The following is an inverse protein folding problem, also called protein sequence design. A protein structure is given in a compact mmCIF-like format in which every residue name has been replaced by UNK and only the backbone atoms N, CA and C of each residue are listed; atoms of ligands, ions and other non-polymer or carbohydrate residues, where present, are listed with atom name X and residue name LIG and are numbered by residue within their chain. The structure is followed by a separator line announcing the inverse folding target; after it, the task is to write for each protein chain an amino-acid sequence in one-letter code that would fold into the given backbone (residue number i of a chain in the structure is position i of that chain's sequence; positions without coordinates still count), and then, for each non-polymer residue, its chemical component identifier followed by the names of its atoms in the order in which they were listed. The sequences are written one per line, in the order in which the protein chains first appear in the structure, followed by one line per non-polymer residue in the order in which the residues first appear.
data_IF_457495171620
#
_entry.id   IF_457495171620
#
_cell.length_a   1.000
_cell.length_b   1.000
_cell.length_c   1.000
_cell.angle_alpha   90.00
_cell.angle_beta   90.00
_cell.angle_gamma   90.00
#
_symmetry.space_group_name_H-M   'P 1'
#
loop_
_entity.id
_entity.type
_entity.pdbx_description
1 polymer ?
#
# COMPACT_ATOMS: atom_id res chain seq x y z
N UNK A 1 -38.97 10.65 -1.90
CA UNK A 1 -37.99 9.84 -3.00
C UNK A 1 -37.59 8.81 -2.28
N UNK A 2 -38.09 7.59 -2.13
CA UNK A 2 -37.38 6.39 -2.29
C UNK A 2 -36.09 6.37 -2.37
N UNK A 3 -35.80 6.40 -0.61
CA UNK A 3 -34.03 6.39 -0.76
C UNK A 3 -32.91 4.85 -1.31
N UNK A 4 -32.89 5.21 -2.15
CA UNK A 4 -31.65 4.06 -2.69
C UNK A 4 -31.24 2.81 -1.69
N UNK A 5 -31.38 1.41 -1.95
CA UNK A 5 -30.60 0.43 -1.18
C UNK A 5 -29.14 1.49 -0.69
N UNK A 6 -28.68 1.85 -1.75
CA UNK A 6 -27.25 2.23 -1.60
C UNK A 6 -26.52 3.30 -0.79
N UNK A 7 -27.95 4.14 -0.01
CA UNK A 7 -27.42 4.88 0.42
C UNK A 7 -26.76 5.10 1.77
N UNK A 8 -26.07 5.82 2.14
CA UNK A 8 -25.17 5.95 2.96
C UNK A 8 -25.95 6.53 4.10
N UNK A 9 -26.14 6.03 5.37
CA UNK A 9 -27.20 6.49 6.42
C UNK A 9 -25.90 6.66 7.47
N UNK A 10 -25.12 6.11 7.55
CA UNK A 10 -23.77 5.99 8.96
C UNK A 10 -22.81 5.69 8.81
N UNK A 11 -21.56 6.84 9.11
CA UNK A 11 -20.55 6.66 9.02
C UNK A 11 -19.59 6.32 10.34
N UNK A 12 -19.01 5.30 10.47
CA UNK A 12 -18.17 5.37 12.23
C UNK A 12 -16.87 5.47 11.74
N UNK A 13 -15.48 6.10 12.85
CA UNK A 13 -14.57 5.66 12.92
C UNK A 13 -13.92 5.67 14.35
N UNK A 14 -12.93 4.58 14.28
CA UNK A 14 -12.26 4.95 15.72
C UNK A 14 -10.52 4.37 15.31
N UNK A 15 -9.92 5.35 16.36
CA UNK A 15 -8.17 4.59 16.30
C UNK A 15 -8.07 3.17 16.31
N UNK A 16 -7.13 2.92 16.01
CA UNK A 16 -6.64 1.62 16.59
C UNK A 16 -4.89 1.28 16.66
N UNK A 17 -4.34 1.39 17.54
CA UNK A 17 -2.78 0.69 18.03
C UNK A 17 -2.78 -0.79 17.54
N UNK A 18 -1.63 -0.51 16.57
CA UNK A 18 -1.32 -2.35 16.05
C UNK A 18 0.38 -2.25 16.48
N UNK A 19 0.86 -2.82 17.56
CA UNK A 19 2.42 -3.21 17.66
C UNK A 19 2.83 -4.28 16.30
N UNK A 20 3.88 -3.48 15.72
CA UNK A 20 4.76 -4.34 14.83
C UNK A 20 5.46 -5.35 16.08
N UNK A 21 5.90 -6.62 14.99
CA UNK A 21 6.28 -7.78 15.84
C UNK A 21 8.14 -6.99 15.49
N UNK A 22 8.56 -6.57 15.11
CA UNK A 22 10.11 -5.79 15.12
C UNK A 22 9.98 -4.33 14.77
N UNK A 23 10.95 -3.70 15.34
CA UNK A 23 10.97 -1.92 14.53
C UNK A 23 10.96 -2.40 13.39
N UNK A 24 10.06 -1.14 12.80
CA UNK A 24 10.22 -0.85 11.24
C UNK A 24 10.75 0.35 10.77
N UNK A 25 12.31 -0.21 10.37
CA UNK A 25 12.61 0.88 10.36
C UNK A 25 13.13 1.38 9.06
N UNK A 26 13.45 2.97 8.52
CA UNK A 26 13.10 2.98 6.99
C UNK A 26 14.15 4.33 6.91
N UNK A 27 14.64 4.63 5.92
CA UNK A 27 15.50 5.74 5.80
C UNK A 27 14.93 6.72 6.32
N UNK A 28 13.92 6.86 6.81
CA UNK A 28 12.79 8.48 6.96
C UNK A 28 12.53 8.10 8.19
N UNK A 29 12.13 7.28 8.68
CA UNK A 29 12.02 7.09 10.47
C UNK A 29 12.07 5.65 11.18
N UNK A 30 10.97 5.51 11.65
CA UNK A 30 11.20 4.24 12.44
C UNK A 30 9.87 4.16 13.52
N UNK A 31 9.42 3.30 12.90
CA UNK A 31 7.44 2.58 13.71
C UNK A 31 7.94 1.49 14.52
N UNK A 32 7.17 1.64 15.75
CA UNK A 32 7.27 0.70 16.73
C UNK A 32 5.50 0.29 16.63
N UNK A 33 4.55 0.88 16.17
CA UNK A 33 3.13 0.61 16.18
C UNK A 33 2.72 1.86 14.94
N UNK A 34 1.67 1.14 14.72
CA UNK A 34 0.57 1.33 13.21
C UNK A 34 -0.40 1.89 14.21
N UNK A 35 -0.27 3.26 14.26
CA UNK A 35 -1.58 4.26 14.56
C UNK A 35 -2.53 4.64 13.33
N UNK A 36 -3.04 3.35 13.24
CA UNK A 36 -4.27 3.20 12.12
C UNK A 36 -5.93 3.95 12.91
N UNK A 37 -6.84 4.12 11.40
CA UNK A 37 -8.08 4.91 11.98
C UNK A 37 -9.08 3.59 11.04
N UNK A 38 -9.56 2.97 11.78
CA UNK A 38 -10.62 1.90 10.90
C UNK A 38 -12.24 3.05 10.47
N UNK A 39 -12.48 2.64 9.51
CA UNK A 39 -13.88 3.42 9.23
C UNK A 39 -15.00 2.22 8.64
N UNK A 40 -16.09 1.91 9.16
CA UNK A 40 -17.47 1.48 8.99
C UNK A 40 -18.40 2.30 8.00
N UNK A 41 -18.81 2.40 7.04
CA UNK A 41 -20.24 2.75 6.55
C UNK A 41 -21.48 1.72 6.40
N UNK A 42 -22.46 2.52 6.52
CA UNK A 42 -23.25 1.26 6.65
C UNK A 42 -24.75 2.17 5.58
N UNK A 43 -24.93 1.26 5.02
CA UNK A 43 -26.15 1.79 4.07
C UNK A 43 -27.58 1.59 4.69
N UNK A 44 -28.04 2.27 3.82
CA UNK A 44 -30.15 1.90 3.84
C UNK A 44 -30.28 0.43 4.07
N UNK A 45 -29.77 -0.14 3.22
CA UNK A 45 -30.10 -1.55 2.96
C UNK A 45 -29.60 -2.40 4.40
N UNK A 46 -28.88 -1.81 5.35
CA UNK A 46 -28.02 -2.58 6.20
C UNK A 46 -26.59 -3.70 5.97
N UNK A 47 -26.57 -3.35 4.50
CA UNK A 47 -24.96 -3.36 3.97
C UNK A 47 -23.69 -2.67 4.93
N UNK A 48 -22.71 -3.40 5.21
CA UNK A 48 -22.01 -2.66 5.94
C UNK A 48 -20.58 -2.84 5.33
N UNK A 49 -19.60 -1.96 5.20
CA UNK A 49 -18.54 -2.12 4.63
C UNK A 49 -17.27 -1.19 5.63
N UNK A 50 -16.04 -1.65 5.36
CA UNK A 50 -14.98 -1.31 6.07
C UNK A 50 -13.57 -0.89 5.54
N UNK A 51 -13.41 -0.14 6.09
CA UNK A 51 -11.58 1.11 5.64
C UNK A 51 -11.14 0.83 6.42
N UNK A 52 -9.53 1.46 5.88
CA UNK A 52 -8.44 1.70 6.91
C UNK A 52 -7.60 3.04 6.14
N UNK A 53 -7.38 3.87 7.38
CA UNK A 53 -6.68 5.11 6.90
C UNK A 53 -5.64 4.55 7.84
N UNK A 54 -4.46 4.89 7.10
CA UNK A 54 -3.07 4.21 7.84
C UNK A 54 -2.15 5.44 7.42
N UNK A 55 -2.25 6.86 8.03
CA UNK A 55 -1.81 8.01 8.03
C UNK A 55 0.20 7.79 8.30
N UNK A 56 0.54 8.50 7.74
CA UNK A 56 2.53 7.82 7.60
C UNK A 56 2.77 9.35 7.25
N UNK A 57 3.22 10.65 8.57
CA UNK A 57 3.62 11.94 8.44
C UNK A 57 4.89 11.88 7.96
N UNK A 58 5.81 10.75 7.48
CA UNK A 58 6.96 10.81 6.81
C UNK A 58 7.03 10.80 5.76
N UNK A 59 5.60 10.31 4.79
CA UNK A 59 4.98 10.46 3.63
C UNK A 59 4.70 11.69 2.97
N UNK A 60 3.57 11.95 3.93
CA UNK A 60 2.69 12.97 3.73
C UNK A 60 2.13 13.74 4.34
N UNK A 61 2.73 13.79 5.54
CA UNK A 61 2.47 14.70 6.76
C UNK A 61 1.10 14.71 7.39
N UNK A 62 0.16 13.49 7.13
CA UNK A 62 -0.95 13.40 7.86
C UNK A 62 -0.45 12.58 8.66
N UNK A 63 -1.49 12.62 10.14
CA UNK A 63 -1.25 11.78 11.43
C UNK A 63 -2.30 11.59 11.54
N UNK A 64 -2.77 10.54 12.62
CA UNK A 64 -3.99 10.08 13.18
C UNK A 64 -5.05 11.01 13.97
N UNK A 65 -4.66 12.15 14.48
CA UNK A 65 -5.27 12.93 14.78
C UNK A 65 -5.74 14.10 13.42
N UNK A 66 -5.38 14.19 12.49
CA UNK A 66 -5.34 15.20 11.63
C UNK A 66 -6.48 14.11 10.62
N UNK A 67 -6.33 12.92 10.33
CA UNK A 67 -6.71 12.07 9.65
C UNK A 67 -8.35 12.05 10.22
N UNK A 68 -8.48 11.63 11.82
CA UNK A 68 -9.40 11.75 12.74
C UNK A 68 -10.31 12.74 12.09
N UNK A 69 -9.50 13.77 12.54
CA UNK A 69 -10.16 15.46 11.52
C UNK A 69 -11.11 15.27 10.52
N UNK A 70 -10.17 15.11 9.63
CA UNK A 70 -10.51 14.57 8.51
C UNK A 70 -11.92 13.76 7.94
N UNK A 71 -11.55 12.53 8.44
CA UNK A 71 -12.68 11.99 8.55
C UNK A 71 -14.06 11.77 9.21
N UNK A 72 -14.12 13.06 10.04
CA UNK A 72 -15.20 13.63 10.85
C UNK A 72 -15.98 14.62 9.92
N UNK A 73 -15.51 14.94 9.02
CA UNK A 73 -16.30 16.29 8.19
C UNK A 73 -16.46 15.54 6.54
N UNK A 74 -15.40 15.06 6.13
CA UNK A 74 -15.55 14.13 5.27
C UNK A 74 -17.12 12.73 5.46
N UNK A 75 -17.03 12.18 6.28
CA UNK A 75 -18.34 11.72 6.52
C UNK A 75 -19.37 12.34 6.55
N UNK A 76 -19.13 13.42 7.28
CA UNK A 76 -20.89 14.16 6.90
C UNK A 76 -21.19 14.64 5.31
N UNK A 77 -20.01 15.20 4.68
CA UNK A 77 -19.94 15.26 3.02
C UNK A 77 -20.75 14.29 2.50
N UNK A 78 -20.65 13.12 2.88
CA UNK A 78 -20.93 11.60 1.91
C UNK A 78 -22.03 11.12 2.60
N UNK A 79 -22.86 11.67 3.61
CA UNK A 79 -24.31 11.22 4.27
C UNK A 79 -25.20 11.27 3.16
N UNK A 80 -26.41 10.65 3.17
CA UNK A 80 -27.26 10.46 1.99
C UNK A 80 -26.87 10.26 0.35
N UNK A 81 -25.50 10.26 -0.18
CA UNK A 81 -25.18 9.76 -1.04
C UNK A 81 -25.10 8.00 -1.32
N UNK A 82 -25.60 7.93 -2.72
CA UNK A 82 -25.02 6.29 -3.10
C UNK A 82 -23.77 5.68 -2.60
N UNK A 83 -23.71 5.13 -2.34
CA UNK A 83 -22.41 4.26 -2.42
C UNK A 83 -22.24 3.77 -3.72
N UNK A 84 -22.83 3.75 -4.45
CA UNK A 84 -22.85 3.09 -6.12
C UNK A 84 -22.05 4.23 -6.70
N UNK A 85 -22.36 5.28 -6.47
CA UNK A 85 -21.15 6.52 -6.86
C UNK A 85 -20.30 6.50 -6.35
N UNK A 86 -19.29 5.42 -6.04
CA UNK A 86 -17.78 5.56 -5.60
C UNK A 86 -17.23 6.57 -5.92
N UNK A 87 -16.78 6.50 -7.70
CA UNK A 87 -16.44 7.29 -7.75
C UNK A 87 -16.27 8.68 -7.78
N UNK A 88 -17.44 8.98 -7.68
CA UNK A 88 -18.55 10.45 -7.61
C UNK A 88 -18.08 10.90 -6.38
N UNK A 89 -17.86 9.67 -5.52
CA UNK A 89 -17.84 10.60 -3.89
C UNK A 89 -15.97 10.00 -3.82
N UNK A 90 -14.99 9.93 -4.27
CA UNK A 90 -13.75 9.62 -4.06
C UNK A 90 -13.10 10.85 -4.76
N UNK A 91 -13.79 11.67 -5.99
CA UNK A 91 -13.42 12.97 -6.71
C UNK A 91 -13.70 14.19 -5.42
N UNK A 92 -15.24 13.72 -4.87
CA UNK A 92 -15.44 14.69 -3.75
C UNK A 92 -14.96 14.90 -2.38
N UNK A 93 -14.13 13.54 -2.19
CA UNK A 93 -13.50 13.38 -0.84
C UNK A 93 -12.12 14.46 -1.39
N UNK A 94 -11.31 13.92 -2.29
CA UNK A 94 -10.28 14.68 -3.57
C UNK A 94 -10.24 16.39 -3.23
N UNK A 95 -11.42 16.71 -3.79
CA UNK A 95 -11.84 18.06 -3.56
C UNK A 95 -11.52 18.69 -1.87
N UNK A 96 -12.29 18.30 -0.90
CA UNK A 96 -12.36 18.17 -0.10
C UNK A 96 -11.28 18.65 1.25
N UNK A 97 -10.59 17.03 0.98
CA UNK A 97 -9.43 17.07 2.02
C UNK A 97 -8.07 16.80 0.99
N UNK A 98 -7.28 17.43 0.26
CA UNK A 98 -6.16 17.12 -0.97
C UNK A 98 -5.40 16.56 0.01
N UNK A 99 -5.10 17.29 1.33
CA UNK A 99 -3.69 16.50 1.84
C UNK A 99 -4.50 16.06 3.32
N UNK A 100 -5.33 15.32 2.62
CA UNK A 100 -5.63 13.66 3.52
C UNK A 100 -5.09 12.74 3.07
N UNK A 101 -5.29 11.90 2.40
CA UNK A 101 -4.84 10.84 1.26
C UNK A 101 -5.39 9.40 1.68
N UNK A 102 -4.92 9.42 3.16
CA UNK A 102 -5.36 8.26 3.70
C UNK A 102 -6.94 8.26 4.61
N UNK A 103 -7.29 9.07 5.14
CA UNK A 103 -8.30 9.78 5.67
C UNK A 103 -9.17 9.22 4.27
N UNK A 104 -9.20 9.69 3.11
CA UNK A 104 -9.82 9.42 1.79
C UNK A 104 -9.91 7.94 1.41
N UNK A 105 -8.76 7.60 1.45
CA UNK A 105 -8.57 5.81 1.61
C UNK A 105 -9.01 5.17 2.37
N UNK A 106 -9.67 5.49 3.49
CA UNK A 106 -10.06 5.15 4.41
C UNK A 106 -11.97 5.09 4.34
N UNK A 107 -12.04 6.20 4.28
CA UNK A 107 -13.85 6.02 3.95
C UNK A 107 -14.39 5.95 2.50
N UNK A 108 -12.86 5.82 1.32
CA UNK A 108 -13.64 4.50 -0.07
C UNK A 108 -13.28 3.95 -0.06
N UNK A 109 -12.61 3.38 0.49
CA UNK A 109 -12.61 1.72 0.93
C UNK A 109 -14.17 0.92 1.47
N UNK A 110 -14.21 2.05 2.53
CA UNK A 110 -15.61 1.68 3.85
C UNK A 110 -16.79 1.32 2.70
N UNK A 111 -17.16 2.32 1.59
CA UNK A 111 -17.97 2.79 0.42
C UNK A 111 -17.88 1.71 -0.28
N UNK A 112 -16.68 1.41 -1.01
CA UNK A 112 -16.79 0.38 -2.20
C UNK A 112 -17.02 -0.92 -1.79
N UNK A 113 -16.33 -1.10 0.26
CA UNK A 113 -16.97 -2.60 0.31
C UNK A 113 -18.20 -2.69 1.01
N UNK A 114 -19.09 -1.74 1.22
CA UNK A 114 -20.17 -1.81 1.46
C UNK A 114 -21.06 -1.82 0.06
N UNK A 115 -20.57 -1.18 -0.99
CA UNK A 115 -21.69 -1.65 -1.95
C UNK A 115 -21.62 -3.06 -2.49
N UNK A 116 -20.21 -3.73 -2.11
CA UNK A 116 -20.36 -4.87 -3.20
C UNK A 116 -20.97 -5.70 -1.93
N UNK A 117 -20.92 -5.44 -0.61
CA UNK A 117 -22.02 -6.08 0.49
C UNK A 117 -23.60 -6.08 -0.08
N UNK A 118 -23.73 -4.76 -0.56
CA UNK A 118 -25.55 -4.62 -0.87
C UNK A 118 -25.69 -5.23 -2.57
N UNK A 119 -24.58 -5.66 -3.52
CA UNK A 119 -24.21 -6.44 -4.47
C UNK A 119 -23.78 -7.62 -4.19
N UNK A 120 -23.56 -8.57 -3.67
CA UNK A 120 -23.50 -9.31 -3.24
C UNK A 120 -22.65 -10.45 -3.95
N UNK A 121 -21.27 -9.30 -4.36
CA UNK A 121 -20.16 -9.60 -4.99
C UNK A 121 -19.10 -9.32 -4.21
N UNK A 122 -17.66 -9.89 -4.40
CA UNK A 122 -16.36 -9.65 -3.87
C UNK A 122 -16.19 -8.57 -4.44
N UNK A 123 -15.10 -7.46 -3.77
CA UNK A 123 -14.68 -6.08 -4.21
C UNK A 123 -13.96 -6.30 -5.47
N UNK A 124 -12.83 -7.59 -5.58
CA UNK A 124 -12.40 -7.63 -7.05
C UNK A 124 -13.48 -7.34 -8.16
N UNK A 125 -14.39 -8.08 -8.26
CA UNK A 125 -15.28 -8.61 -9.16
C UNK A 125 -15.61 -7.24 -9.62
N UNK A 126 -16.31 -5.69 -8.54
CA UNK A 126 -16.31 -5.12 -9.22
C UNK A 126 -15.71 -4.18 -10.01
N UNK A 127 -14.06 -4.24 -9.97
CA UNK A 127 -12.93 -4.02 -11.14
C UNK A 127 -13.00 -5.17 -12.18
N UNK A 128 -13.88 -6.11 -12.39
CA UNK A 128 -13.40 -7.29 -13.57
C UNK A 128 -13.08 -8.56 -13.78
N UNK A 129 -12.27 -8.55 -12.58
CA UNK A 129 -11.97 -9.96 -12.56
C UNK A 129 -10.94 -10.51 -13.05
N UNK A 130 -9.89 -9.59 -13.62
CA UNK A 130 -9.30 -9.74 -14.66
C UNK A 130 -8.20 -11.02 -14.40
N UNK A 131 -7.73 -10.86 -13.43
CA UNK A 131 -6.78 -11.73 -13.28
C UNK A 131 -6.58 -12.44 -11.60
N UNK A 132 -7.95 -13.01 -11.09
CA UNK A 132 -8.07 -13.76 -9.94
C UNK A 132 -7.70 -14.89 -9.85
N UNK A 133 -6.35 -15.20 -9.47
CA UNK A 133 -5.80 -16.55 -9.23
C UNK A 133 -5.04 -16.17 -7.43
N UNK A 134 -4.01 -16.84 -7.25
CA UNK A 134 -2.74 -16.67 -6.15
C UNK A 134 -1.83 -16.16 -7.03
N UNK A 135 -1.92 -14.70 -5.82
CA UNK A 135 -0.46 -13.92 -6.46
C UNK A 135 0.85 -14.15 -4.99
N UNK A 136 1.71 -14.04 -5.84
CA UNK A 136 2.74 -13.99 -4.54
C UNK A 136 3.41 -12.69 -4.12
N UNK A 137 3.44 -12.36 -2.85
CA UNK A 137 3.96 -10.96 -2.53
C UNK A 137 5.20 -11.07 -2.05
N UNK A 138 6.92 -10.45 -1.70
CA UNK A 138 7.38 -9.97 -1.51
C UNK A 138 7.41 -9.61 -0.12
N UNK A 139 8.63 -9.98 0.90
CA UNK A 139 8.60 -9.64 2.07
C UNK A 139 9.79 -8.53 2.46
N UNK A 140 9.16 -7.59 3.48
CA UNK A 140 10.33 -6.66 3.59
C UNK A 140 11.17 -7.07 5.54
N UNK A 141 12.58 -6.89 4.67
CA UNK A 141 13.78 -6.77 6.13
C UNK A 141 13.87 -5.33 6.37
N UNK A 142 13.24 -4.90 7.50
CA UNK A 142 14.04 -3.49 7.83
C UNK A 142 15.35 -2.83 8.35
N UNK A 143 15.69 -1.74 8.15
CA UNK A 143 16.45 -1.37 8.21
C UNK A 143 17.07 -1.83 9.95
N UNK A 144 18.19 -3.14 9.92
CA UNK A 144 18.74 -3.57 11.52
C UNK A 144 20.13 -3.89 11.16
N UNK A 145 20.20 -4.56 12.66
CA UNK A 145 21.57 -5.00 12.61
C UNK A 145 21.74 -6.21 11.28
N UNK A 146 23.08 -6.71 11.56
CA UNK A 146 23.55 -7.76 10.34
C UNK A 146 22.64 -9.06 11.39
N UNK A 147 22.35 -9.33 12.12
CA UNK A 147 22.25 -10.79 12.87
C UNK A 147 20.84 -10.95 12.63
N UNK A 148 20.08 -9.66 12.79
CA UNK A 148 18.43 -9.50 12.64
C UNK A 148 18.33 -9.60 11.85
N UNK A 149 19.13 -9.11 10.66
CA UNK A 149 18.72 -9.74 8.98
C UNK A 149 18.77 -10.62 8.80
N UNK A 150 20.02 -11.57 9.27
CA UNK A 150 20.24 -12.82 8.81
C UNK A 150 19.14 -13.86 9.60
N UNK A 151 18.85 -13.22 10.85
CA UNK A 151 17.67 -14.26 11.36
C UNK A 151 15.95 -14.06 11.28
N UNK A 152 16.24 -12.51 10.30
CA UNK A 152 14.88 -12.28 9.14
C UNK A 152 14.84 -12.87 8.06
N UNK A 153 16.08 -13.05 7.63
CA UNK A 153 15.67 -13.53 6.21
C UNK A 153 15.87 -14.99 6.39
N UNK A 154 15.99 -15.79 7.04
CA UNK A 154 15.91 -17.28 7.09
C UNK A 154 14.40 -17.54 7.48
N UNK A 155 14.38 -17.06 8.73
CA UNK A 155 12.83 -17.12 9.30
C UNK A 155 11.90 -17.32 7.82
N UNK A 156 11.76 -15.90 6.94
CA UNK A 156 11.13 -15.47 5.96
C UNK A 156 11.35 -16.49 4.89
N UNK A 157 12.43 -16.72 4.47
CA UNK A 157 12.94 -18.10 3.41
C UNK A 157 12.08 -19.17 3.70
N UNK A 158 12.03 -19.63 5.49
CA UNK A 158 11.73 -20.58 6.13
C UNK A 158 10.10 -21.07 5.34
N UNK A 159 9.90 -19.69 5.31
CA UNK A 159 8.27 -19.60 5.27
C UNK A 159 7.76 -19.80 3.62
N UNK A 160 8.56 -19.04 2.58
CA UNK A 160 8.87 -19.78 1.51
C UNK A 160 8.83 -18.72 0.44
N UNK A 161 9.59 -17.38 1.14
CA UNK A 161 9.45 -16.29 0.52
C UNK A 161 11.04 -16.49 -0.39
N UNK A 162 10.84 -15.84 -1.95
CA UNK A 162 11.92 -15.70 -2.50
C UNK A 162 12.45 -14.03 -2.98
N UNK A 163 11.52 -13.63 -2.81
CA UNK A 163 12.09 -11.95 -3.13
C UNK A 163 12.01 -11.12 -1.56
N UNK A 164 12.85 -10.84 -1.42
CA UNK A 164 13.18 -9.92 -0.33
C UNK A 164 13.31 -8.41 -0.43
N UNK A 165 12.13 -7.58 0.20
CA UNK A 165 12.35 -6.22 -0.30
C UNK A 165 13.27 -5.58 1.62
N UNK A 166 14.31 -5.32 0.90
CA UNK A 166 15.64 -4.85 1.58
C UNK A 166 15.12 -3.46 2.07
N UNK A 167 14.68 -2.52 3.23
CA UNK A 167 14.98 -0.92 3.37
C UNK A 167 16.61 -1.07 3.54
N UNK A 168 17.26 0.63 2.83
CA UNK A 168 18.45 1.11 2.51
C UNK A 168 18.20 2.05 2.47
N UNK A 169 19.04 3.37 2.68
CA UNK A 169 19.52 4.29 1.99
C UNK A 169 19.60 4.99 3.28
N UNK A 170 20.73 4.56 4.25
CA UNK A 170 21.03 4.95 5.58
C UNK A 170 22.46 4.82 5.73
N UNK A 171 22.94 3.75 4.58
CA UNK A 171 24.51 3.83 4.84
C UNK A 171 24.82 2.75 3.62
N UNK A 172 25.57 2.92 2.70
CA UNK A 172 25.85 2.00 1.37
C UNK A 172 26.42 0.78 1.85
N UNK A 173 27.84 0.85 2.96
CA UNK A 173 28.32 -0.16 3.27
C UNK A 173 27.67 -0.84 3.67
N UNK A 174 26.78 -0.71 4.52
CA UNK A 174 25.91 -1.82 5.46
C UNK A 174 25.15 -2.33 5.04
N UNK A 175 24.38 -1.46 4.03
CA UNK A 175 23.28 -1.86 2.92
C UNK A 175 23.97 -3.15 1.91
N UNK A 176 25.14 -2.98 1.40
CA UNK A 176 25.78 -3.54 0.77
C UNK A 176 25.98 -5.17 1.48
N UNK A 177 26.37 -4.57 2.48
CA UNK A 177 26.99 -5.85 3.74
C UNK A 177 25.70 -7.02 4.26
N UNK A 178 24.66 -6.17 4.39
CA UNK A 178 23.45 -6.88 4.90
C UNK A 178 23.14 -8.05 3.70
N UNK A 179 22.58 -6.78 2.47
CA UNK A 179 22.39 -7.95 0.76
C UNK A 179 23.52 -9.02 0.69
N UNK A 180 25.06 -8.55 1.14
CA UNK A 180 25.96 -9.86 0.93
C UNK A 180 25.39 -11.20 2.06
N UNK A 181 25.73 -10.55 3.08
CA UNK A 181 25.80 -12.00 3.98
C UNK A 181 24.29 -12.74 3.99
N UNK A 182 23.20 -12.05 3.22
CA UNK A 182 21.86 -12.61 2.76
C UNK A 182 21.80 -13.84 1.57
N UNK A 183 22.41 -13.11 0.69
CA UNK A 183 23.03 -13.69 -0.47
C UNK A 183 23.63 -15.07 -0.01
N UNK A 184 24.99 -14.39 0.57
CA UNK A 184 25.58 -15.73 1.01
C UNK A 184 25.10 -16.91 2.19
N UNK A 185 24.02 -16.84 2.82
CA UNK A 185 23.15 -17.32 3.48
C UNK A 185 22.45 -18.18 2.58
N UNK A 186 21.73 -17.50 1.32
CA UNK A 186 20.42 -17.86 0.69
C UNK A 186 20.62 -17.47 -0.50
N UNK A 187 21.12 -18.30 -1.20
CA UNK A 187 21.42 -17.85 -2.99
C UNK A 187 20.34 -17.23 -3.96
N UNK A 188 19.60 -18.24 -3.46
CA UNK A 188 18.35 -18.23 -4.54
C UNK A 188 16.97 -17.34 -4.27
N UNK A 189 17.61 -15.92 -3.82
CA UNK A 189 17.03 -15.09 -3.59
C UNK A 189 17.20 -14.06 -4.36
N UNK A 190 15.92 -13.18 -4.64
CA UNK A 190 16.19 -11.79 -5.50
C UNK A 190 15.62 -10.71 -4.43
N UNK A 191 16.54 -9.55 -4.65
CA UNK A 191 16.17 -8.38 -3.79
C UNK A 191 15.83 -7.30 -4.44
N UNK A 192 14.66 -7.06 -3.82
CA UNK A 192 14.09 -4.86 -3.93
C UNK A 192 14.91 -4.49 -3.16
N UNK A 193 15.68 -2.90 -3.50
CA UNK A 193 16.05 -2.05 -3.15
C UNK A 193 15.70 -1.29 -2.73
N UNK A 194 14.96 -0.77 -1.72
CA UNK A 194 14.09 0.34 -1.38
C UNK A 194 14.61 1.03 -0.44
N UNK A 195 15.34 2.47 -1.17
CA UNK A 195 15.88 3.45 -0.60
C UNK A 195 14.87 4.75 0.21
N UNK A 196 13.34 4.44 0.37
CA UNK A 196 12.83 5.52 0.54
C UNK A 196 13.22 6.76 1.02
N UNK A 197 14.03 7.05 -0.57
CA UNK A 197 14.40 8.62 -0.75
C UNK A 197 15.33 8.79 0.07
N UNK A 198 16.59 7.53 0.52
CA UNK A 198 17.65 8.30 1.33
C UNK A 198 18.68 8.28 0.72
N UNK A 199 19.25 7.96 -0.53
CA UNK A 199 20.37 7.93 -1.25
C UNK A 199 20.18 9.44 -2.32
N UNK A 200 21.93 9.96 -2.56
CA UNK A 200 22.15 10.67 -3.61
C UNK A 200 22.52 9.71 -4.83
N UNK A 201 22.47 10.08 -5.95
CA UNK A 201 22.50 9.08 -7.25
C UNK A 201 23.81 8.76 -6.89
N UNK A 202 24.80 9.24 -6.47
CA UNK A 202 26.17 8.89 -6.55
C UNK A 202 26.16 7.56 -5.36
N UNK A 203 25.65 7.81 -4.35
CA UNK A 203 25.26 6.70 -3.55
C UNK A 203 24.38 5.34 -4.44
N UNK A 204 23.46 5.56 -4.23
CA UNK A 204 22.74 4.11 -5.44
C UNK A 204 23.80 3.93 -6.13
N UNK A 205 24.38 4.54 -7.18
CA UNK A 205 24.99 3.54 -8.01
C UNK A 205 25.94 2.90 -7.55
N UNK A 206 27.03 3.60 -6.49
CA UNK A 206 27.84 2.52 -5.36
C UNK A 206 27.12 1.51 -4.89
N UNK A 207 26.23 1.82 -4.21
CA UNK A 207 25.28 0.08 -3.90
C UNK A 207 25.00 -0.35 -5.26
N UNK A 208 24.18 -0.15 -6.22
CA UNK A 208 24.28 -0.94 -7.29
C UNK A 208 25.69 -2.04 -7.62
N UNK A 209 26.96 -1.31 -7.60
CA UNK A 209 28.46 -1.40 -7.46
C UNK A 209 28.40 -2.34 -6.70
N UNK A 210 28.36 -2.34 -5.53
CA UNK A 210 28.81 -2.94 -4.55
C UNK A 210 27.60 -4.48 -4.56
N UNK A 211 26.55 -4.30 -5.24
CA UNK A 211 25.46 -5.47 -5.39
C UNK A 211 26.05 -6.44 -6.70
N UNK A 212 26.79 -5.68 -7.45
CA UNK A 212 27.28 -6.60 -8.26
C UNK A 212 28.58 -6.96 -8.20
N UNK A 213 29.23 -6.50 -7.05
CA UNK A 213 30.70 -7.37 -6.53
C UNK A 213 30.43 -8.85 -6.25
N UNK A 214 29.11 -9.30 -5.55
CA UNK A 214 28.85 -10.38 -4.97
C UNK A 214 27.64 -11.41 -5.76
N UNK A 215 27.42 -10.92 -7.45
CA UNK A 215 26.90 -11.42 -7.69
C UNK A 215 25.29 -11.44 -7.48
N UNK A 216 24.76 -10.62 -6.66
CA UNK A 216 23.38 -10.48 -6.07
C UNK A 216 22.58 -10.14 -6.80
N UNK A 217 21.64 -11.03 -7.22
CA UNK A 217 20.16 -10.65 -8.02
C UNK A 217 19.46 -8.81 -7.44
N UNK A 218 19.67 -8.12 -7.99
CA UNK A 218 18.75 -6.83 -7.54
C UNK A 218 17.89 -6.66 -8.63
N UNK A 219 16.25 -7.29 -8.18
CA UNK A 219 15.15 -7.56 -9.34
C UNK A 219 14.69 -5.70 -9.45
N UNK A 220 14.82 -4.69 -8.51
CA UNK A 220 13.93 -3.68 -8.28
C UNK A 220 15.04 -2.77 -8.11
N UNK A 221 15.12 -1.24 -8.08
CA UNK A 221 15.28 -0.09 -6.97
C UNK A 221 13.80 0.90 -6.74
N UNK A 222 13.39 0.63 -6.08
CA UNK A 222 12.33 1.43 -5.53
C UNK A 222 12.72 2.42 -4.55
N UNK A 223 12.43 3.57 -5.71
CA UNK A 223 12.89 5.90 -4.61
C UNK A 223 13.98 5.31 -4.38
N UNK A 224 15.12 5.07 -4.62
CA UNK A 224 16.37 5.56 -3.97
C UNK A 224 16.76 6.84 -3.86
N UNK A 225 16.36 8.09 -4.36
CA UNK A 225 16.49 9.23 -4.40
C UNK A 225 15.41 10.16 -4.14
N UNK A 226 15.45 11.55 -3.36
CA UNK A 226 14.62 12.12 -3.27
C UNK A 226 12.88 12.37 -4.59
N UNK A 227 11.90 12.30 -3.93
CA UNK A 227 10.77 12.70 -4.69
C UNK A 227 11.30 13.25 -5.57
N UNK A 228 11.19 14.28 -5.90
CA UNK A 228 11.72 15.28 -6.50
C UNK A 228 12.60 14.85 -7.61
N UNK A 229 13.54 14.58 -7.14
CA UNK A 229 14.90 14.38 -8.51
C UNK A 229 14.63 13.47 -9.62
N UNK A 230 13.58 13.71 -10.55
CA UNK A 230 13.39 13.15 -11.53
C UNK A 230 14.19 12.48 -12.27
N UNK A 231 15.46 13.72 -12.30
CA UNK A 231 16.21 13.40 -13.42
C UNK A 231 17.36 12.65 -12.98
N UNK A 232 17.90 12.44 -11.42
CA UNK A 232 18.48 11.68 -10.76
C UNK A 232 17.79 9.58 -11.05
N UNK A 233 16.62 9.72 -10.84
CA UNK A 233 15.72 8.98 -10.56
C UNK A 233 16.03 8.29 -12.41
N UNK A 234 15.41 9.17 -13.31
CA UNK A 234 15.92 8.80 -14.67
C UNK A 234 17.32 8.32 -15.13
N UNK A 235 18.27 8.97 -14.53
CA UNK A 235 19.76 8.68 -14.80
C UNK A 235 20.31 7.01 -14.22
N UNK A 236 19.42 6.64 -12.85
CA UNK A 236 20.05 5.73 -12.41
C UNK A 236 19.16 4.37 -13.17
N UNK A 237 18.54 4.23 -13.62
CA UNK A 237 17.81 3.24 -14.54
C UNK A 237 18.30 3.35 -15.56
N UNK A 238 19.18 4.66 -16.17
CA UNK A 238 19.05 4.29 -17.55
C UNK A 238 20.78 3.68 -17.32
N UNK A 239 21.74 4.20 -16.17
CA UNK A 239 22.88 4.03 -16.10
C UNK A 239 23.60 2.34 -15.57
N UNK A 240 22.15 2.11 -14.58
CA UNK A 240 22.56 0.79 -13.69
C UNK A 240 21.68 -0.13 -14.88
N UNK A 241 20.80 -0.30 -15.47
CA UNK A 241 20.03 -1.39 -16.11
C UNK A 241 19.53 -2.10 -15.09
N UNK A 242 19.13 -1.76 -13.96
CA UNK A 242 18.30 -2.37 -12.84
C UNK A 242 16.90 -1.79 -13.10
N UNK A 243 15.78 -2.29 -13.38
CA UNK A 243 14.45 -2.05 -13.43
C UNK A 243 14.37 -0.95 -12.07
N UNK A 244 13.34 0.51 -12.28
CA UNK A 244 12.94 1.34 -11.28
C UNK A 244 11.42 1.44 -10.82
N UNK A 245 11.11 1.51 -9.62
CA UNK A 245 10.13 1.87 -9.50
C UNK A 245 9.91 3.46 -8.88
N UNK A 246 8.60 4.04 -9.37
CA UNK A 246 8.67 5.54 -8.58
C UNK A 246 7.77 5.08 -7.47
N UNK A 247 7.42 5.52 -6.11
CA UNK A 247 6.97 5.20 -4.79
C UNK A 247 6.06 6.64 -4.41
N UNK A 248 7.39 7.36 -3.81
CA UNK A 248 6.87 8.54 -3.31
C UNK A 248 6.93 9.89 -4.12
N UNK A 249 7.43 9.60 -5.03
CA UNK A 249 7.64 10.54 -6.39
C UNK A 249 5.57 10.40 -7.13
N UNK A 250 5.42 9.44 -6.44
CA UNK A 250 3.59 9.64 -7.45
C UNK A 250 2.67 9.40 -6.39
N UNK A 251 2.11 10.84 -6.51
CA UNK A 251 0.94 11.20 -5.11
C UNK A 251 -0.18 11.56 -5.95
N UNK A 252 -0.51 11.59 -7.46
CA UNK A 252 -1.04 12.13 -8.27
C UNK A 252 -1.36 11.17 -9.59
N UNK A 253 -2.42 11.85 -10.17
CA UNK A 253 -2.15 11.46 -11.91
C UNK A 253 -1.34 12.30 -12.39
N UNK A 254 -1.31 13.36 -11.92
CA UNK A 254 -0.01 14.19 -12.89
C UNK A 254 1.04 14.37 -12.32
N UNK A 255 1.78 13.78 -11.23
CA UNK A 255 2.93 12.81 -11.12
C UNK A 255 3.38 12.39 -11.71
N UNK A 256 2.61 10.80 -12.45
CA UNK A 256 2.46 10.28 -13.07
C UNK A 256 2.59 10.51 -14.17
N UNK A 257 1.69 11.07 -14.97
CA UNK A 257 2.57 11.69 -15.55
C UNK A 257 3.96 12.55 -15.85
N UNK A 258 4.42 13.12 -15.02
CA UNK A 258 6.12 13.44 -14.87
C UNK A 258 7.32 12.57 -15.03
N UNK A 259 6.35 11.13 -14.40
CA UNK A 259 7.41 10.02 -14.70
C UNK A 259 7.15 9.67 -15.75
N UNK A 260 6.51 9.41 -16.51
CA UNK A 260 6.06 8.81 -17.91
C UNK A 260 6.99 9.76 -18.74
N UNK A 261 6.71 11.41 -18.72
CA UNK A 261 7.50 12.09 -19.65
C UNK A 261 8.85 12.42 -18.91
N UNK A 262 9.32 12.18 -17.99
CA UNK A 262 10.87 12.34 -17.88
C UNK A 262 11.40 10.58 -18.58
N UNK A 263 11.19 10.08 -18.53
CA UNK A 263 11.43 8.61 -18.22
C UNK A 263 11.96 7.63 -17.27
N UNK A 264 11.47 8.76 -16.33
CA UNK A 264 12.31 8.21 -14.92
C UNK A 264 12.00 6.77 -13.92
N UNK A 265 11.09 6.10 -14.85
CA UNK A 265 10.91 4.91 -13.77
C UNK A 265 10.42 3.61 -14.74
N UNK A 266 10.39 2.12 -14.52
CA UNK A 266 9.92 1.14 -15.41
C UNK A 266 8.68 0.76 -14.71
N UNK A 267 8.79 0.77 -13.54
CA UNK A 267 6.81 0.85 -12.40
C UNK A 267 6.73 2.00 -11.70
N UNK A 268 5.26 2.13 -11.97
CA UNK A 268 4.42 3.15 -10.70
C UNK A 268 4.36 2.31 -9.27
N UNK A 269 4.61 2.37 -8.21
CA UNK A 269 3.66 1.64 -6.87
C UNK A 269 2.86 2.17 -6.72
N UNK A 270 1.81 1.51 -6.82
CA UNK A 270 0.26 2.26 -6.25
C UNK A 270 0.00 1.76 -5.31
N UNK A 271 0.28 2.84 -4.36
CA UNK A 271 -0.54 2.73 -2.39
C UNK A 271 -1.73 3.37 -2.69
N UNK A 272 -3.05 3.01 -2.20
CA UNK A 272 -4.10 2.98 -2.21
C UNK A 272 -4.14 4.52 -0.90
N UNK A 273 -3.14 4.33 -0.01
CA UNK A 273 -2.84 4.96 0.96
C UNK A 273 -2.47 6.39 0.25
N UNK A 274 -1.52 6.92 -0.51
CA UNK A 274 -1.33 8.12 -0.94
C UNK A 274 -1.88 8.65 -2.05
N UNK A 275 -3.40 7.79 -1.93
CA UNK A 275 -4.16 8.84 -3.58
C UNK A 275 -5.58 8.76 -3.12
N UNK A 276 -5.95 7.80 -2.06
CA UNK A 276 -7.10 7.16 -2.37
C UNK A 276 -7.32 5.94 -3.51
N UNK A 277 -8.27 5.32 -3.39
CA UNK A 277 -8.47 4.29 -3.99
C UNK A 277 -8.93 4.29 -5.24
N UNK A 278 -9.92 5.48 -5.61
CA UNK A 278 -10.06 6.09 -6.94
C UNK A 278 -8.97 6.46 -8.02
N UNK A 279 -8.49 7.53 -7.70
CA UNK A 279 -7.24 7.99 -7.66
C UNK A 279 -6.38 7.15 -8.65
N UNK A 280 -6.19 5.98 -7.16
CA UNK A 280 -5.26 4.92 -7.17
C UNK A 280 -5.34 4.06 -9.03
N UNK A 281 -6.70 3.67 -8.90
CA UNK A 281 -7.26 3.27 -10.11
C UNK A 281 -7.09 3.91 -11.64
N UNK A 282 -7.05 5.69 -11.63
CA UNK A 282 -6.87 5.85 -12.45
C UNK A 282 -5.09 6.05 -13.06
N UNK A 283 -4.18 6.36 -11.83
CA UNK A 283 -3.30 6.33 -12.07
C UNK A 283 -2.63 5.18 -12.47
N UNK A 284 -3.02 4.09 -11.88
CA UNK A 284 -2.74 2.36 -12.78
C UNK A 284 -3.29 1.92 -14.17
N UNK A 285 -4.41 2.75 -14.60
CA UNK A 285 -4.79 2.94 -15.48
C UNK A 285 -3.66 3.60 -17.18
N UNK A 286 -3.68 4.77 -16.57
CA UNK A 286 -2.75 5.93 -17.31
C UNK A 286 -1.16 4.75 -17.40
N UNK A 287 -0.79 4.55 -15.95
CA UNK A 287 0.31 4.00 -16.28
C UNK A 287 0.34 2.91 -17.15
N UNK A 288 -0.32 1.94 -17.35
CA UNK A 288 -0.71 0.57 -18.34
C UNK A 288 -0.41 1.58 -19.41
N UNK A 289 -1.46 2.36 -19.57
CA UNK A 289 -1.26 3.11 -21.09
C UNK A 289 -0.60 3.50 -21.69
N UNK A 290 0.63 3.98 -21.16
CA UNK A 290 1.73 4.39 -21.41
C UNK A 290 2.70 3.65 -21.62
N UNK A 291 2.58 2.51 -21.29
CA UNK A 291 3.41 0.79 -21.37
C UNK A 291 4.80 0.89 -20.54
N UNK A 292 4.25 1.78 -19.87
CA UNK A 292 4.75 1.18 -18.03
C UNK A 292 3.99 -0.55 -17.28
N UNK A 293 4.96 -0.31 -16.56
CA UNK A 293 4.49 -1.35 -15.54
C UNK A 293 3.95 -1.20 -14.12
N UNK A 294 3.04 -2.02 -13.21
CA UNK A 294 3.12 -2.12 -11.38
C UNK A 294 3.24 -2.55 -11.24
N UNK A 295 3.66 -1.75 -10.08
CA UNK A 295 3.68 -2.89 -8.80
C UNK A 295 2.91 -2.22 -7.62
N UNK A 296 2.48 -2.74 -6.82
CA UNK A 296 1.26 -2.15 -5.85
C UNK A 296 1.63 -2.57 -4.27
N UNK A 297 2.12 -1.79 -3.20
CA UNK A 297 2.59 -1.99 -2.12
C UNK A 297 1.52 -1.12 -1.15
N UNK A 298 1.80 -0.83 0.17
CA UNK A 298 1.31 -0.16 1.13
C UNK A 298 2.03 0.63 2.22
N UNK A 299 1.18 1.06 3.24
CA UNK A 299 2.16 1.90 4.55
C UNK A 299 1.96 0.64 5.17
N UNK A 300 2.37 1.04 6.71
CA UNK A 300 1.60 0.04 7.54
C UNK A 300 0.78 -0.67 8.25
N UNK A 301 0.01 -1.35 7.30
CA UNK A 301 -1.94 -1.53 6.99
C UNK A 301 -2.10 -2.83 7.69
N UNK A 302 -3.53 -3.18 7.91
CA UNK A 302 -3.95 -4.49 8.00
C UNK A 302 -4.74 -4.97 6.80
N UNK A 303 -5.00 -6.21 6.83
CA UNK A 303 -5.96 -7.01 5.89
C UNK A 303 -7.19 -5.94 5.44
N UNK A 304 -7.27 -4.81 5.71
CA UNK A 304 -8.66 -3.96 4.95
C UNK A 304 -7.97 -3.25 3.93
N UNK A 305 -7.48 -2.42 4.27
CA UNK A 305 -6.43 -1.69 3.26
C UNK A 305 -5.75 -2.43 1.98
N UNK A 306 -4.94 -3.94 2.39
CA UNK A 306 -4.47 -4.56 1.57
C UNK A 306 -4.75 -5.31 1.33
N UNK A 307 -6.19 -5.63 1.84
CA UNK A 307 -7.46 -6.73 0.71
C UNK A 307 -8.28 -5.67 -0.36
N UNK A 308 -7.97 -4.16 0.45
CA UNK A 308 -8.32 -3.43 -1.26
C UNK A 308 -7.63 -3.59 -2.30
N UNK A 309 -6.42 -3.09 -1.70
CA UNK A 309 -4.96 -3.26 -2.71
C UNK A 309 -5.22 -4.71 -3.63
N UNK A 310 -5.24 -5.74 -2.68
CA UNK A 310 -5.35 -6.51 -3.60
C UNK A 310 -6.50 -6.75 -4.63
N UNK A 311 -7.19 -6.29 -4.13
CA UNK A 311 -8.73 -6.19 -5.12
C UNK A 311 -8.20 -5.97 -6.41
N UNK A 312 -8.16 -4.55 -6.51
CA UNK A 312 -7.01 -3.80 -7.33
C UNK A 312 -6.09 -4.54 -8.39
N UNK A 313 -5.17 -5.67 -7.83
CA UNK A 313 -4.36 -7.10 -8.54
C UNK A 313 -5.43 -7.72 -9.06
N UNK A 314 -6.57 -8.34 -8.26
CA UNK A 314 -7.31 -9.53 -9.11
C UNK A 314 -8.63 -8.46 -10.33
N UNK A 315 -8.71 -7.48 -10.11
CA UNK A 315 -10.00 -6.66 -10.62
C UNK A 315 -9.13 -6.20 -12.00
N UNK A 316 -7.84 -5.72 -11.79
CA UNK A 316 -7.46 -5.43 -12.95
C UNK A 316 -5.93 -6.09 -13.63
N UNK A 317 -5.87 -5.70 -15.21
CA UNK A 317 -4.60 -6.93 -15.23
C UNK A 317 -3.05 -5.50 -15.05
N UNK A 318 -1.89 -6.36 -14.97
CA UNK A 318 -0.42 -5.50 -14.76
C UNK A 318 -0.09 -5.13 -13.97
N UNK A 319 -0.19 -5.79 -12.49
CA UNK A 319 0.24 -5.92 -11.39
C UNK A 319 1.69 -6.88 -11.44
N UNK A 320 2.54 -6.59 -11.91
CA UNK A 320 3.89 -7.42 -11.53
C UNK A 320 4.56 -7.85 -10.41
N UNK A 321 4.54 -6.65 -9.68
CA UNK A 321 5.04 -6.73 -7.88
C UNK A 321 4.32 -6.87 -7.31
N UNK A 322 4.44 -7.75 -6.34
CA UNK A 322 3.47 -7.16 -5.26
C UNK A 322 4.11 -6.99 -3.79
N UNK A 323 3.86 -6.25 -3.15
CA UNK A 323 4.27 -5.32 -1.37
C UNK A 323 2.79 -5.54 -0.93
N UNK A 324 2.58 -6.49 -0.55
CA UNK A 324 1.14 -6.38 0.12
C UNK A 324 1.85 -7.85 1.67
N UNK A 325 2.66 -7.54 2.32
CA UNK A 325 3.01 -8.32 3.30
C UNK A 325 3.34 -7.67 4.65
N UNK A 326 2.66 -6.33 4.69
CA UNK A 326 2.77 -5.72 5.75
C UNK A 326 1.99 -5.98 7.10
N UNK A 327 0.64 -6.98 6.75
CA UNK A 327 -0.32 -7.82 7.98
C UNK A 327 0.50 -8.69 8.45
N UNK A 328 1.86 -9.00 7.40
CA UNK A 328 2.62 -10.46 8.56
C UNK A 328 3.61 -9.67 9.22
N UNK A 329 3.55 -8.48 9.19
CA UNK A 329 4.82 -7.70 10.36
C UNK A 329 4.13 -7.30 11.45
N UNK A 330 2.87 -7.19 11.56
CA UNK A 330 2.34 -6.80 12.81
C UNK A 330 2.11 -7.94 13.63
N UNK A 331 2.40 -7.55 15.22
CA UNK A 331 2.44 -8.69 16.00
C UNK A 331 1.15 -9.19 16.30
N UNK A 332 0.01 -8.47 16.11
CA UNK A 332 -1.16 -8.98 16.22
C UNK A 332 -1.93 -8.16 14.83
N UNK A 333 -2.82 -8.73 14.36
CA UNK A 333 -3.89 -8.78 13.11
C UNK A 333 -5.35 -8.30 13.73
N UNK A 334 -5.87 -7.47 14.29
CA UNK A 334 -6.93 -7.01 14.88
C UNK A 334 -8.28 -7.57 14.03
N UNK A 335 -7.91 -7.85 12.89
CA UNK A 335 -8.57 -8.21 11.78
C UNK A 335 -8.87 -9.62 10.75
N UNK A 336 -10.09 -10.35 11.66
CA UNK A 336 -10.73 -11.80 11.18
C UNK A 336 -11.16 -11.63 9.36
N UNK A 337 -11.11 -12.82 8.63
CA UNK A 337 -11.16 -12.99 7.17
C UNK A 337 -10.50 -12.25 6.12
N UNK A 338 -11.31 -12.01 4.82
CA UNK A 338 -10.43 -11.67 4.08
C UNK A 338 -9.38 -12.72 2.99
N UNK A 339 -8.69 -11.89 2.59
CA UNK A 339 -7.76 -13.10 1.64
C UNK A 339 -6.83 -13.80 3.01
N UNK A 340 -6.07 -15.05 2.78
CA UNK A 340 -5.02 -15.66 3.55
C UNK A 340 -3.95 -15.63 2.45
N UNK A 341 -2.80 -15.72 3.48
CA UNK A 341 -1.05 -16.04 3.21
C UNK A 341 -0.78 -17.88 3.30
N UNK A 342 -0.54 -18.09 2.41
CA UNK A 342 0.26 -19.15 2.32
C UNK A 342 1.75 -19.30 2.19
N UNK A 343 2.10 -19.03 3.44
CA UNK A 343 3.62 -18.51 2.84
C UNK A 343 3.77 -17.17 2.26
N UNK A 344 4.85 -17.24 1.40
CA UNK A 344 4.52 -15.87 0.05
C UNK A 344 3.12 -15.47 -0.42
N UNK A 345 2.50 -16.58 -0.76
CA UNK A 345 1.39 -16.63 -1.81
C UNK A 345 -0.28 -15.93 -0.99
N UNK A 346 -0.75 -15.08 -1.52
CA UNK A 346 -2.23 -14.79 -1.01
C UNK A 346 -3.15 -15.11 -2.33
N UNK A 347 -4.02 -15.75 -1.27
CA UNK A 347 -5.50 -16.51 -2.04
C UNK A 347 -6.47 -15.56 -2.02
N UNK A 348 -6.93 -15.43 -2.88
CA UNK A 348 -8.11 -13.94 -3.63
C UNK A 348 -9.14 -14.60 -2.79
N UNK A 349 -10.78 -14.50 -2.19
CA UNK A 349 -11.52 -14.73 -1.63
C UNK A 349 -12.90 -14.53 -2.34
N UNK A 350 -14.15 -15.20 -2.13
CA UNK A 350 -15.19 -15.53 -2.86
C UNK A 350 -16.38 -14.81 -2.49
N UNK A 351 -16.31 -14.32 -1.06
CA UNK A 351 -17.60 -13.94 -0.42
C UNK A 351 -17.59 -12.18 -0.57
N UNK A 352 -18.38 -11.76 -0.30
CA UNK A 352 -19.06 -10.17 -0.67
C UNK A 352 -17.41 -9.16 -0.39
N UNK A 353 -17.64 -7.87 -1.13
CA UNK A 353 -17.28 -7.22 -0.27
C UNK A 353 -15.42 -7.55 -0.18
N UNK A 354 -14.74 -7.52 0.58
CA UNK A 354 -13.62 -7.72 1.41
C UNK A 354 -13.18 -8.97 2.23
N UNK A 355 -14.97 -9.54 2.90
CA UNK A 355 -15.52 -10.49 3.34
C UNK A 355 -14.23 -10.12 4.94
N UNK A 356 -14.41 -9.60 5.64
CA UNK A 356 -13.46 -8.95 6.71
C UNK A 356 -14.50 -8.52 7.83
N UNK A 357 -14.01 -8.70 9.22
CA UNK A 357 -14.60 -8.32 10.38
C UNK A 357 -13.11 -7.75 11.21
N UNK A 358 -13.58 -6.34 11.55
CA UNK A 358 -12.86 -6.05 12.82
C UNK A 358 -13.67 -4.95 13.78
N UNK A 359 -13.63 -5.62 14.98
CA UNK A 359 -14.82 -5.68 15.97
C UNK A 359 -14.15 -4.21 16.49
N UNK A 360 -15.80 -2.75 16.78
CA UNK A 360 -15.61 -1.70 17.05
C UNK A 360 -15.31 -1.63 18.48
N UNK A 361 -14.74 -0.64 19.27
CA UNK A 361 -14.64 -0.72 20.46
C UNK A 361 -16.19 0.28 20.79
N UNK A 362 -16.10 0.49 22.29
CA UNK A 362 -16.99 1.13 22.28
C UNK A 362 -17.48 2.66 22.48
N UNK A 363 -16.35 3.32 22.07
CA UNK A 363 -16.39 4.79 21.88
C UNK A 363 -16.04 5.37 20.63
N UNK A 364 -16.50 4.65 19.47
CA UNK A 364 -16.62 5.07 18.25
C UNK A 364 -17.11 6.48 18.07
N UNK A 365 -16.43 7.04 16.96
CA UNK A 365 -17.00 8.19 16.19
C UNK A 365 -18.30 7.98 15.23
N UNK A 366 -19.46 7.98 15.72
CA UNK A 366 -20.25 8.21 15.24
C UNK A 366 -21.00 9.16 14.33
N UNK A 367 -21.23 9.16 12.81
CA UNK A 367 -21.73 10.41 12.37
C UNK A 367 -22.58 9.92 11.16
N UNK A 368 -24.08 10.10 11.70
CA UNK A 368 -25.16 10.22 11.08
C UNK A 368 -25.89 11.33 11.07
N UNK A 369 -27.02 11.13 10.49
CA UNK A 369 -28.17 12.16 10.88
C UNK A 369 -29.03 11.75 11.98
N UNK A 370 -29.76 12.97 12.49
CA UNK A 370 -30.24 12.87 13.91
C UNK A 370 -31.59 13.11 13.47
#
# INVERSE_FOLDING_TARGET
MATSSFSIIKVECWPVDIPLTDPFVVATGTRLVAENVFVRVTLSSGAQGYGEAAPFPEVDGENRESCLGALRQLGKAILDRSAADYEGIGRLLSELAPTQPAARCGLETACIDAYCHGLHIPMWKLWGGADVRNRETDITIPICSLDKTLELAREWYGRGFRLFKMKIGIDVGEDVRRLQAVHQALPDIAFIGDGNQGFSRDECLAFVDGVKRFDGTLALLEQPVAREDLESLAAIRRDTGIPVAADESVRSLEDAKQIIAHGAADYVNIKIMKTGVVEAREIAAYTLSSGLKLMIGGMVETRIAMGCSFSLVLGMKGFEILDLDTPLLLAEDPVSGGFEYQGAWLSPWKLPGLDLFAQPPNNVTVIQRH
#
